data_IF_084228801074
#
_entry.id   IF_084228801074
#
_cell.length_a   1.000
_cell.length_b   1.000
_cell.length_c   1.000
_cell.angle_alpha   90.00
_cell.angle_beta   90.00
_cell.angle_gamma   90.00
#
_symmetry.space_group_name_H-M   'P 1'
#
loop_
_entity.id
_entity.type
_entity.pdbx_description
1 polymer ?
#
# COMPACT_ATOMS: atom_id res chain seq x y z
N UNK A 1 29.60 3.48 -27.20
CA UNK A 1 28.95 3.12 -25.45
C UNK A 1 27.93 4.20 -25.44
N UNK A 2 26.21 3.69 -26.41
CA UNK A 2 25.69 4.95 -25.60
C UNK A 2 24.86 5.02 -24.32
N UNK A 3 24.57 5.96 -23.58
CA UNK A 3 24.39 6.13 -22.02
C UNK A 3 23.00 5.97 -22.06
N UNK A 4 22.57 4.76 -21.77
CA UNK A 4 21.00 4.00 -22.03
C UNK A 4 19.95 4.80 -20.77
N UNK A 5 19.70 5.62 -21.15
CA UNK A 5 18.36 6.33 -21.00
C UNK A 5 18.06 6.64 -18.99
N UNK A 6 18.95 7.51 -18.51
CA UNK A 6 18.50 7.78 -17.58
C UNK A 6 17.25 8.25 -17.13
N UNK A 7 16.53 8.48 -17.73
CA UNK A 7 15.28 8.97 -17.86
C UNK A 7 14.44 7.99 -17.89
N UNK A 8 13.30 7.88 -16.58
CA UNK A 8 12.14 7.08 -17.30
C UNK A 8 11.56 7.01 -18.29
N UNK A 9 11.08 6.25 -18.96
CA UNK A 9 10.04 6.12 -20.26
C UNK A 9 8.63 6.22 -19.87
N UNK A 10 7.93 7.15 -20.42
CA UNK A 10 6.83 8.19 -20.37
C UNK A 10 5.64 6.75 -20.03
N UNK A 11 5.76 5.35 -19.85
CA UNK A 11 5.36 4.52 -19.79
C UNK A 11 5.49 3.98 -18.42
N UNK A 12 6.58 4.24 -18.07
CA UNK A 12 7.02 4.11 -16.35
C UNK A 12 6.38 5.24 -15.41
N UNK A 13 6.53 6.79 -15.84
CA UNK A 13 5.61 7.34 -15.08
C UNK A 13 3.97 7.31 -15.06
N UNK A 14 3.67 6.58 -16.45
CA UNK A 14 2.19 6.46 -16.40
C UNK A 14 1.92 5.50 -15.17
N UNK A 15 2.39 4.08 -15.57
CA UNK A 15 2.34 3.32 -14.98
C UNK A 15 2.45 3.63 -13.38
N UNK A 16 3.49 4.31 -12.84
CA UNK A 16 3.64 5.09 -11.82
C UNK A 16 2.69 5.25 -10.89
N UNK A 17 1.87 6.75 -11.64
CA UNK A 17 0.67 7.26 -11.55
C UNK A 17 -0.14 6.82 -10.91
N UNK A 18 -0.86 5.77 -11.69
CA UNK A 18 -1.63 4.40 -12.15
C UNK A 18 -2.05 3.66 -10.77
N UNK A 19 -0.39 3.38 -10.42
CA UNK A 19 -0.68 2.70 -9.07
C UNK A 19 -0.95 3.49 -7.90
N UNK A 20 -0.15 4.57 -8.08
CA UNK A 20 -0.19 5.68 -6.84
C UNK A 20 -1.35 5.86 -6.85
N UNK A 21 -2.29 6.19 -7.93
CA UNK A 21 -3.74 6.32 -7.28
C UNK A 21 -4.91 5.47 -6.94
N UNK A 22 -4.17 4.09 -7.21
CA UNK A 22 -4.55 2.87 -6.95
C UNK A 22 -4.38 2.67 -5.73
N UNK A 23 -3.54 2.90 -4.62
CA UNK A 23 -2.97 2.36 -3.60
C UNK A 23 -4.30 3.03 -2.75
N UNK A 24 -4.70 3.99 -2.41
CA UNK A 24 -6.14 4.74 -1.62
C UNK A 24 -7.57 3.44 -1.68
N UNK A 25 -7.86 3.51 -2.82
CA UNK A 25 -9.23 2.88 -2.78
C UNK A 25 -9.19 1.41 -2.71
N UNK A 26 -7.99 0.75 -2.77
CA UNK A 26 -7.33 -0.37 -2.49
C UNK A 26 -7.72 -0.49 -0.84
N UNK A 27 -7.06 -0.08 0.28
CA UNK A 27 -7.09 0.34 1.41
C UNK A 27 -8.45 0.95 1.93
N UNK A 28 -9.15 1.37 1.32
CA UNK A 28 -10.67 1.99 1.51
C UNK A 28 -11.35 0.27 0.93
N UNK A 29 -11.24 -0.47 0.20
CA UNK A 29 -11.75 -1.22 -0.03
C UNK A 29 -11.91 -2.36 1.38
N UNK A 30 -10.18 -2.46 2.00
CA UNK A 30 -10.07 -3.33 2.67
C UNK A 30 -10.79 -2.90 4.11
N UNK A 31 -10.90 -1.54 3.92
CA UNK A 31 -11.48 -0.86 5.21
C UNK A 31 -13.08 -1.42 5.26
N UNK A 32 -13.87 -1.66 3.94
CA UNK A 32 -14.80 -2.12 3.92
C UNK A 32 -15.54 -3.37 4.18
N UNK A 33 -14.09 -4.37 3.37
CA UNK A 33 -14.86 -6.08 3.37
C UNK A 33 -14.23 -6.43 5.00
N UNK A 34 -13.51 -5.40 5.93
CA UNK A 34 -13.39 -5.82 7.01
C UNK A 34 -14.54 -5.79 8.25
N UNK A 35 -15.11 -4.45 7.37
CA UNK A 35 -16.50 -3.66 8.35
C UNK A 35 -17.64 -5.25 8.06
N UNK A 36 -17.77 -5.19 6.66
CA UNK A 36 -18.58 -6.16 6.45
C UNK A 36 -18.24 -7.93 7.00
N UNK A 37 -17.37 -8.27 7.20
CA UNK A 37 -16.81 -9.18 7.89
C UNK A 37 -17.28 -8.91 9.11
N UNK A 38 -17.35 -8.22 9.92
CA UNK A 38 -18.37 -7.69 11.44
C UNK A 38 -19.53 -7.80 11.48
N UNK A 39 -19.94 -7.67 10.15
CA UNK A 39 -21.58 -7.35 10.07
C UNK A 39 -22.06 -9.10 9.64
N UNK A 40 -21.19 -10.40 9.77
CA UNK A 40 -21.47 -11.20 8.68
C UNK A 40 -21.84 -11.20 7.74
N UNK A 41 -21.88 -10.55 6.79
CA UNK A 41 -22.39 -9.95 5.17
C UNK A 41 -21.42 -10.27 4.26
N UNK A 42 -19.87 -11.36 4.47
CA UNK A 42 -19.04 -11.16 3.74
C UNK A 42 -17.87 -12.10 4.59
N UNK A 43 -17.54 -13.21 4.97
CA UNK A 43 -16.39 -13.71 5.30
C UNK A 43 -15.12 -13.08 5.28
N UNK A 44 -14.06 -12.99 6.28
CA UNK A 44 -12.66 -12.55 6.32
C UNK A 44 -11.66 -12.98 5.09
N UNK A 45 -12.35 -14.41 4.31
CA UNK A 45 -11.18 -14.72 3.38
C UNK A 45 -11.06 -13.42 2.39
N UNK A 46 -12.10 -12.72 1.53
CA UNK A 46 -11.94 -11.40 0.89
C UNK A 46 -11.08 -10.66 1.15
N UNK A 47 -11.08 -10.13 2.58
CA UNK A 47 -9.94 -8.96 2.91
C UNK A 47 -8.66 -9.45 3.11
N UNK A 48 -8.44 -10.46 3.79
CA UNK A 48 -7.36 -11.54 3.85
C UNK A 48 -6.93 -11.54 2.10
N UNK A 49 -7.35 -12.03 1.41
CA UNK A 49 -7.04 -12.36 -0.02
C UNK A 49 -6.82 -10.91 -0.49
N UNK A 50 -7.23 -9.56 -0.46
CA UNK A 50 -6.89 -8.29 -0.96
C UNK A 50 -5.71 -7.91 -0.39
N UNK A 51 -5.52 -8.47 1.34
CA UNK A 51 -4.52 -7.64 1.97
C UNK A 51 -3.54 -8.63 1.71
N UNK A 52 -3.34 -9.59 1.15
CA UNK A 52 -1.82 -9.59 0.53
C UNK A 52 -1.90 -9.55 -1.31
N UNK A 53 -2.61 -8.91 -1.21
CA UNK A 53 -2.77 -8.58 -3.63
C UNK A 53 -1.69 -7.10 -3.16
N UNK A 54 -2.05 -6.36 -2.39
CA UNK A 54 -2.05 -4.80 -2.65
C UNK A 54 -0.74 -4.98 -1.97
N UNK A 55 0.52 -6.24 -1.61
CA UNK A 55 1.74 -5.45 -1.79
C UNK A 55 2.39 -5.90 -2.83
N UNK A 56 1.82 -6.05 -4.08
CA UNK A 56 2.28 -5.96 -5.37
C UNK A 56 2.33 -4.64 -6.13
N UNK A 57 1.14 -3.90 -6.34
CA UNK A 57 1.56 -2.67 -6.29
C UNK A 57 2.53 -1.85 -6.08
N UNK A 58 2.58 -2.03 -4.63
CA UNK A 58 3.74 -1.41 -3.38
C UNK A 58 4.93 -1.77 -4.27
N UNK A 59 5.08 -3.12 -4.42
CA UNK A 59 6.66 -3.16 -4.67
C UNK A 59 7.20 -2.70 -6.30
N UNK A 60 5.65 -3.24 -7.11
CA UNK A 60 5.85 -2.27 -8.22
C UNK A 60 6.48 -0.67 -8.49
N UNK A 61 5.65 0.04 -7.00
CA UNK A 61 6.22 1.47 -7.20
C UNK A 61 7.39 1.14 -6.61
N UNK A 62 7.68 0.79 -5.89
CA UNK A 62 9.21 0.41 -5.31
C UNK A 62 10.61 0.34 -6.35
N UNK A 63 9.96 -0.85 -7.40
CA UNK A 63 11.00 -0.79 -8.25
C UNK A 63 11.26 0.40 -8.78
N UNK A 64 10.20 1.47 -9.77
CA UNK A 64 9.73 2.67 -10.54
C UNK A 64 10.40 3.68 -9.70
N UNK A 65 10.08 4.19 -8.79
CA UNK A 65 11.12 4.80 -7.47
C UNK A 65 12.66 4.55 -7.40
N UNK A 66 13.20 3.82 -8.23
CA UNK A 66 14.70 3.81 -8.27
C UNK A 66 15.06 4.73 -9.69
N UNK A 67 14.19 5.00 -10.64
CA UNK A 67 14.59 5.64 -11.44
C UNK A 67 14.45 7.05 -11.83
N UNK A 68 15.53 8.00 -12.19
CA UNK A 68 16.36 9.39 -11.64
C UNK A 68 14.83 10.01 -12.03
N UNK A 69 13.63 9.46 -12.66
CA UNK A 69 12.73 11.05 -12.76
C UNK A 69 11.72 10.60 -11.79
N UNK A 70 11.64 9.28 -11.42
CA UNK A 70 10.71 9.37 -10.04
C UNK A 70 10.91 9.34 -8.32
N UNK A 71 12.01 9.08 -8.55
CA UNK A 71 13.40 9.25 -7.22
C UNK A 71 13.05 9.79 -6.49
N UNK A 72 12.47 10.84 -6.76
CA UNK A 72 11.93 12.02 -5.71
C UNK A 72 10.59 11.62 -4.90
N UNK A 73 9.82 10.43 -4.90
CA UNK A 73 8.51 9.69 -4.36
C UNK A 73 9.20 8.92 -3.81
N UNK A 74 10.46 7.94 -3.75
CA UNK A 74 10.76 7.01 -2.99
C UNK A 74 10.84 7.14 -1.62
N UNK A 75 11.02 8.17 -0.96
CA UNK A 75 10.83 7.93 0.41
C UNK A 75 9.15 8.17 1.28
N UNK A 76 8.60 8.76 -0.08
CA UNK A 76 7.08 8.22 0.14
C UNK A 76 6.28 6.76 -0.32
N UNK A 77 6.96 6.00 -1.10
CA UNK A 77 6.98 5.14 -0.95
C UNK A 77 7.34 3.79 -0.01
N UNK A 78 8.66 4.23 0.22
CA UNK A 78 9.60 3.03 1.25
C UNK A 78 8.30 3.78 2.63
N UNK A 79 8.13 4.66 3.68
CA UNK A 79 7.37 4.90 4.21
C UNK A 79 5.52 3.85 4.03
N UNK A 80 5.28 4.12 2.88
CA UNK A 80 4.29 3.07 2.57
C UNK A 80 4.05 1.41 2.69
N UNK A 81 5.32 1.71 2.56
CA UNK A 81 5.61 -0.04 2.30
C UNK A 81 5.97 -0.65 3.85
N UNK A 82 6.49 0.24 4.48
CA UNK A 82 6.96 0.08 6.09
C UNK A 82 5.98 0.38 6.93
N UNK A 83 4.43 0.92 6.52
CA UNK A 83 3.60 1.02 6.62
C UNK A 83 2.22 -0.31 6.22
N UNK A 84 2.60 -0.69 5.29
CA UNK A 84 2.00 -2.12 5.00
C UNK A 84 2.90 -3.06 5.76
N UNK A 85 4.15 -3.29 6.25
CA UNK A 85 4.52 -4.16 6.67
C UNK A 85 4.09 -4.47 8.35
N UNK A 86 3.91 -2.95 8.60
CA UNK A 86 3.48 -2.88 10.23
C UNK A 86 2.68 -3.57 10.42
N UNK A 87 1.32 -2.79 9.12
CA UNK A 87 -0.06 -3.71 9.10
C UNK A 87 -0.17 -4.86 9.09
N UNK A 88 0.93 -5.74 8.30
CA UNK A 88 0.79 -7.07 8.84
C UNK A 88 1.21 -7.78 9.91
N UNK A 89 2.23 -7.04 10.73
CA UNK A 89 2.87 -7.21 11.91
C UNK A 89 2.06 -6.85 12.76
N UNK A 90 0.86 -6.47 12.76
CA UNK A 90 0.53 -5.94 13.65
C UNK A 90 -0.93 -6.95 13.76
N UNK A 91 -1.43 -7.46 12.36
CA UNK A 91 -2.79 -7.96 12.44
C UNK A 91 -2.24 -9.88 12.69
N UNK A 92 -0.93 -10.43 12.17
CA UNK A 92 -0.72 -11.41 12.33
C UNK A 92 0.17 -11.77 13.91
N UNK A 93 0.78 -10.74 14.14
CA UNK A 93 1.37 -10.58 15.87
C UNK A 93 0.61 -10.75 16.71
N UNK A 94 -0.26 -9.62 16.55
CA UNK A 94 -1.97 -9.25 17.50
C UNK A 94 -2.74 -10.59 17.88
N UNK A 95 -3.11 -11.55 16.17
CA UNK A 95 -3.67 -12.34 16.98
C UNK A 95 -2.88 -13.62 17.10
N UNK A 96 -1.74 -13.70 16.77
CA UNK A 96 -1.02 -15.18 17.22
C UNK A 96 -0.56 -15.02 18.35
N UNK A 97 -0.31 -13.90 19.18
CA UNK A 97 -0.17 -13.81 20.77
C UNK A 97 -1.86 -13.39 21.54
N UNK A 98 -2.84 -13.98 20.75
CA UNK A 98 -4.12 -13.13 21.36
C UNK A 98 -3.97 -11.82 22.20
N UNK A 99 -3.53 -10.76 21.26
CA UNK A 99 -3.58 -9.77 22.28
C UNK A 99 -4.68 -8.83 20.97
N UNK A 100 -5.42 -8.74 21.53
CA UNK A 100 -6.93 -8.20 20.94
C UNK A 100 -6.65 -6.73 20.73
N UNK A 101 -5.46 -5.46 21.76
CA UNK A 101 -5.34 -3.80 22.05
C UNK A 101 -4.37 -4.03 20.28
N UNK A 102 -3.25 -5.07 20.69
CA UNK A 102 -1.93 -4.88 18.85
C UNK A 102 -3.33 -5.34 17.82
N UNK A 103 -4.10 -6.14 17.78
CA UNK A 103 -4.56 -6.34 16.90
C UNK A 103 -5.68 -5.14 15.97
N UNK A 104 -5.90 -3.95 17.23
CA UNK A 104 -6.96 -3.02 17.43
C UNK A 104 -5.50 -1.86 16.55
N UNK A 105 -4.63 -2.01 16.74
CA UNK A 105 -3.93 -0.85 16.06
C UNK A 105 -3.29 -1.16 14.63
N UNK A 106 -3.53 -1.91 14.20
CA UNK A 106 -3.56 -2.69 12.72
C UNK A 106 -4.80 -1.46 11.94
N UNK A 107 -5.96 -1.10 12.96
CA UNK A 107 -7.11 -0.48 11.98
C UNK A 107 -6.31 1.01 11.92
N UNK A 108 -6.00 1.53 13.24
CA UNK A 108 -6.03 3.12 12.95
C UNK A 108 -3.96 3.11 12.01
N UNK A 109 -3.62 2.15 11.87
CA UNK A 109 -1.94 2.25 10.99
C UNK A 109 -2.75 1.94 9.41
N UNK A 110 -4.32 1.14 9.05
CA UNK A 110 -4.41 1.47 8.02
C UNK A 110 -5.22 2.64 7.63
N UNK A 111 -5.61 3.69 9.03
CA UNK A 111 -5.59 5.29 8.71
C UNK A 111 -4.46 6.16 8.06
N UNK A 112 -3.16 5.48 8.76
CA UNK A 112 -2.11 6.02 8.49
C UNK A 112 -1.23 5.52 6.99
N UNK A 113 -1.59 5.05 6.56
CA UNK A 113 -1.32 4.04 5.31
C UNK A 113 -2.38 4.69 4.09
N UNK A 114 -3.24 5.11 4.42
CA UNK A 114 -4.67 5.60 3.69
C UNK A 114 -4.16 6.44 3.28
N UNK A 115 -3.83 7.78 4.38
CA UNK A 115 -3.28 9.31 4.35
C UNK A 115 -1.85 9.53 3.29
N UNK A 116 -1.32 8.16 3.63
CA UNK A 116 0.25 8.57 2.84
C UNK A 116 0.20 7.86 1.56
N UNK A 117 -0.72 6.82 1.30
CA UNK A 117 -1.08 6.50 -0.09
C UNK A 117 -1.73 8.18 -1.04
N UNK A 118 -2.66 8.56 -0.19
CA UNK A 118 -3.30 9.70 -0.81
C UNK A 118 -2.49 10.89 -1.51
N UNK A 119 -1.40 10.90 -0.08
CA UNK A 119 0.04 12.18 -0.31
C UNK A 119 0.55 11.89 -1.49
N UNK A 120 0.82 10.36 -1.43
CA UNK A 120 1.90 10.33 -2.77
C UNK A 120 1.47 10.17 -4.25
N UNK A 121 -0.17 9.96 -4.38
CA UNK A 121 -0.82 10.17 -5.34
C UNK A 121 -1.08 11.80 -5.87
N UNK A 122 -1.34 12.36 -4.97
CA UNK A 122 -2.10 13.84 -4.97
C UNK A 122 -0.22 14.87 -5.55
N UNK A 123 1.19 14.10 -5.30
CA UNK A 123 2.35 14.47 -5.56
C UNK A 123 2.67 14.27 -7.04
N UNK A 124 2.74 13.11 -7.68
CA UNK A 124 2.65 12.54 -8.55
C UNK A 124 1.44 13.05 -9.64
N UNK A 125 0.23 13.63 -9.67
CA UNK A 125 0.10 14.08 -10.50
C UNK A 125 0.01 15.35 -10.28
#
# INVERSE_FOLDING_TARGET
MTPSSIYARPRDAALFLFLAWLIPPLILLQLLLVGLALFDCLGRGPHQALGGAIVVPILVLLVLSQRVSLRQHRRKVVQILGLYGLQVALAVGGEAISAGPIQALHAANAGLLLLAGTSLARTTG
#
